data_IF_587374389018
#
_entry.id   IF_587374389018
#
_cell.length_a   1.000
_cell.length_b   1.000
_cell.length_c   1.000
_cell.angle_alpha   90.00
_cell.angle_beta   90.00
_cell.angle_gamma   90.00
#
_symmetry.space_group_name_H-M   'P 1'
#
loop_
_entity.id
_entity.type
_entity.pdbx_description
1 polymer ?
#
# COMPACT_ATOMS: atom_id res chain seq x y z
N UNK A 1 -45.80 -3.02 23.87
CA UNK A 1 -44.73 -3.74 23.49
C UNK A 1 -43.60 -3.29 24.18
N UNK A 2 -42.81 -2.95 24.72
CA UNK A 2 -41.22 -2.90 25.26
C UNK A 2 -40.43 -3.51 24.36
N UNK A 3 -39.85 -3.12 23.38
CA UNK A 3 -38.56 -3.37 22.95
C UNK A 3 -37.78 -3.86 23.67
N UNK A 4 -37.38 -4.99 23.62
CA UNK A 4 -35.96 -6.16 24.22
C UNK A 4 -34.63 -4.90 24.21
N UNK A 5 -34.02 -4.61 24.99
CA UNK A 5 -32.74 -4.02 24.77
C UNK A 5 -32.48 -4.70 23.44
N UNK A 6 -31.66 -3.82 22.68
CA UNK A 6 -30.67 -4.77 21.75
C UNK A 6 -29.50 -5.13 22.84
N UNK A 7 -29.34 -6.27 21.91
CA UNK A 7 -27.88 -7.25 22.62
C UNK A 7 -27.42 -6.35 22.47
N UNK A 8 -26.38 -6.40 23.94
CA UNK A 8 -25.03 -5.54 24.11
C UNK A 8 -24.13 -5.37 23.17
N UNK A 9 -23.79 -6.86 22.38
CA UNK A 9 -23.34 -6.32 21.16
C UNK A 9 -24.00 -5.45 19.68
N UNK A 10 -24.81 -5.46 19.75
CA UNK A 10 -25.46 -4.26 18.53
C UNK A 10 -25.07 -3.38 18.88
N UNK A 11 -25.52 -2.72 20.27
CA UNK A 11 -24.93 -1.46 21.16
C UNK A 11 -23.55 -1.12 21.03
N UNK A 12 -22.19 -1.89 21.10
CA UNK A 12 -21.06 -2.02 20.80
C UNK A 12 -20.83 -1.74 19.56
N UNK A 13 -21.67 -2.57 18.78
CA UNK A 13 -21.24 -2.59 17.64
C UNK A 13 -21.68 -0.67 16.94
N UNK A 14 -23.06 -0.19 17.00
CA UNK A 14 -23.32 0.50 16.67
C UNK A 14 -21.99 1.96 17.04
N UNK A 15 -21.74 1.97 18.44
CA UNK A 15 -20.37 2.81 18.86
C UNK A 15 -19.17 2.39 17.79
N UNK A 16 -18.77 1.49 17.72
CA UNK A 16 -17.50 1.16 17.38
C UNK A 16 -17.26 1.70 15.97
N UNK A 17 -18.39 1.48 15.11
CA UNK A 17 -18.80 2.01 13.90
C UNK A 17 -18.95 3.55 13.46
N UNK A 18 -19.75 3.47 14.64
CA UNK A 18 -19.85 5.35 14.37
C UNK A 18 -18.19 6.25 14.12
N UNK A 19 -19.04 7.28 13.23
CA UNK A 19 -17.94 8.19 12.56
C UNK A 19 -17.39 9.11 13.54
N UNK A 20 -17.81 9.50 14.26
CA UNK A 20 -17.18 9.71 15.69
C UNK A 20 -16.49 9.05 16.18
N UNK A 21 -16.44 7.57 16.30
CA UNK A 21 -15.31 6.89 17.25
C UNK A 21 -14.26 6.84 16.02
N UNK A 22 -14.51 6.66 15.06
CA UNK A 22 -13.42 6.72 13.81
C UNK A 22 -12.43 7.84 13.66
N UNK A 23 -13.03 8.88 14.07
CA UNK A 23 -12.73 10.13 13.63
C UNK A 23 -11.63 10.43 15.57
N UNK A 24 -12.65 10.27 16.21
CA UNK A 24 -11.58 10.05 17.67
C UNK A 24 -10.29 9.24 17.69
N UNK A 25 -10.43 8.18 16.87
CA UNK A 25 -9.17 7.19 16.62
C UNK A 25 -8.38 7.89 16.24
N UNK A 26 -8.53 8.31 14.57
CA UNK A 26 -7.66 9.10 13.89
C UNK A 26 -6.86 10.17 14.56
N UNK A 27 -7.52 11.01 15.70
CA UNK A 27 -7.06 12.08 15.98
C UNK A 27 -5.69 11.93 17.00
N UNK A 28 -6.13 10.23 18.27
CA UNK A 28 -5.74 9.97 18.74
C UNK A 28 -3.99 9.16 18.57
N UNK A 29 -4.47 8.25 17.07
CA UNK A 29 -2.95 8.20 16.22
C UNK A 29 -1.65 9.28 16.05
N UNK A 30 -2.67 10.87 15.51
CA UNK A 30 -1.89 11.93 15.01
C UNK A 30 -1.38 12.70 16.11
N UNK A 31 -2.26 12.41 17.48
CA UNK A 31 -1.17 12.94 18.48
C UNK A 31 -0.26 12.43 19.61
N UNK A 32 -0.61 10.35 19.14
CA UNK A 32 0.62 10.01 19.87
C UNK A 32 1.79 10.07 18.80
N UNK A 33 1.96 10.46 17.31
CA UNK A 33 2.86 10.76 16.20
C UNK A 33 3.55 11.89 16.83
N UNK A 34 2.83 12.85 17.04
CA UNK A 34 3.36 13.96 17.20
C UNK A 34 4.16 13.95 18.95
N UNK A 35 3.60 13.17 20.29
CA UNK A 35 4.03 13.04 21.18
C UNK A 35 5.50 12.14 21.08
N UNK A 36 5.38 10.66 19.97
CA UNK A 36 6.58 10.19 19.94
C UNK A 36 7.73 11.31 19.16
N UNK A 37 6.94 12.15 18.31
CA UNK A 37 8.64 13.20 17.64
C UNK A 37 8.98 14.19 19.04
N UNK A 38 8.24 14.28 20.05
CA UNK A 38 8.84 14.79 21.02
C UNK A 38 9.60 13.99 21.95
N UNK A 39 9.42 12.73 22.19
CA UNK A 39 9.96 11.81 23.05
C UNK A 39 11.14 12.06 22.54
N UNK A 40 11.55 12.55 21.44
CA UNK A 40 13.15 12.27 20.86
C UNK A 40 13.88 13.44 21.04
N UNK A 41 13.39 14.74 21.40
CA UNK A 41 13.88 15.85 21.99
C UNK A 41 14.32 15.44 23.63
N UNK A 42 15.80 15.34 23.89
CA UNK A 42 16.20 15.85 25.40
C UNK A 42 15.60 17.08 25.77
N UNK A 43 15.68 18.04 25.76
CA UNK A 43 15.16 19.06 25.89
C UNK A 43 13.19 19.20 26.27
N UNK A 44 13.01 18.64 25.71
CA UNK A 44 11.11 18.58 25.43
C UNK A 44 10.66 17.04 26.91
N UNK A 45 12.09 16.34 27.00
CA UNK A 45 11.74 15.19 27.87
C UNK A 45 12.38 15.50 29.30
N UNK A 46 13.19 16.90 29.11
CA UNK A 46 13.63 17.77 30.73
C UNK A 46 12.52 18.43 31.31
N UNK A 47 11.85 18.88 29.73
CA UNK A 47 10.61 19.48 30.55
C UNK A 47 9.02 19.08 30.84
N UNK A 48 8.81 17.71 29.98
CA UNK A 48 7.60 17.28 30.33
C UNK A 48 7.75 15.87 30.23
N UNK A 49 8.33 14.99 30.36
CA UNK A 49 9.21 13.98 29.92
C UNK A 49 7.77 12.52 30.63
N UNK A 50 7.88 12.74 31.83
CA UNK A 50 7.17 12.18 32.51
C UNK A 50 5.58 12.24 32.18
N UNK A 51 4.83 13.68 32.08
CA UNK A 51 3.29 13.98 31.08
C UNK A 51 3.71 12.66 29.62
N UNK A 52 4.53 13.31 28.98
CA UNK A 52 4.50 12.61 27.26
C UNK A 52 4.51 11.13 27.76
N UNK A 53 5.34 10.73 28.51
CA UNK A 53 5.23 8.85 28.59
C UNK A 53 3.99 8.39 29.01
N UNK A 54 3.44 9.31 30.10
CA UNK A 54 2.39 8.65 30.81
C UNK A 54 0.62 9.59 29.38
N UNK A 55 0.82 10.12 28.57
CA UNK A 55 -0.16 10.10 27.82
C UNK A 55 -0.05 8.87 26.48
N UNK A 56 1.39 8.68 26.18
CA UNK A 56 1.69 7.62 25.10
C UNK A 56 0.76 6.32 26.11
N UNK A 57 1.26 5.82 26.87
CA UNK A 57 0.51 5.26 27.73
C UNK A 57 -0.56 4.75 27.69
N UNK A 58 -1.20 5.67 27.86
CA UNK A 58 -3.14 6.20 28.27
C UNK A 58 -3.49 5.90 26.62
N UNK A 59 -2.93 6.69 25.33
CA UNK A 59 -3.46 6.18 24.15
C UNK A 59 -3.39 5.00 23.59
N UNK A 60 -2.04 3.88 24.29
CA UNK A 60 -1.70 2.51 23.66
C UNK A 60 -3.03 1.84 24.31
N UNK A 61 -3.33 2.18 25.98
CA UNK A 61 -4.27 2.07 26.74
C UNK A 61 -5.94 1.89 26.16
N UNK A 62 -6.30 3.24 25.30
CA UNK A 62 -7.30 2.94 24.19
C UNK A 62 -7.30 2.65 22.96
N UNK A 63 -6.47 2.46 22.35
CA UNK A 63 -5.87 1.25 21.26
C UNK A 63 -5.96 0.04 21.47
N UNK A 64 -5.45 -0.58 22.72
CA UNK A 64 -5.50 -1.63 22.98
C UNK A 64 -7.72 -2.11 23.21
N UNK A 65 -8.13 -1.45 24.30
CA UNK A 65 -9.31 -1.25 24.44
C UNK A 65 -10.44 -1.46 23.31
N UNK A 66 -10.06 -0.42 21.82
CA UNK A 66 -10.66 -0.28 20.44
C UNK A 66 -10.96 -1.64 20.10
N UNK A 67 -9.33 -1.87 19.62
CA UNK A 67 -8.93 -3.44 19.43
C UNK A 67 -9.73 -4.87 19.77
N UNK A 68 -9.78 -4.78 21.57
CA UNK A 68 -10.59 -5.94 21.92
C UNK A 68 -12.15 -5.54 21.33
N UNK A 69 -12.95 -4.59 20.93
CA UNK A 69 -14.13 -4.16 21.09
C UNK A 69 -14.25 -4.69 19.90
N UNK A 70 -13.48 -4.16 18.68
CA UNK A 70 -13.60 -4.58 17.52
C UNK A 70 -13.29 -5.96 17.40
N UNK A 71 -12.30 -6.84 18.42
CA UNK A 71 -12.97 -8.10 18.36
C UNK A 71 -14.13 -8.90 19.07
N UNK A 72 -14.60 -8.22 19.98
CA UNK A 72 -15.59 -8.79 20.35
C UNK A 72 -16.64 -8.81 19.30
N UNK A 73 -17.25 -7.85 18.76
CA UNK A 73 -18.18 -7.51 17.83
C UNK A 73 -18.14 -8.34 16.36
N UNK A 74 -16.68 -8.23 15.93
CA UNK A 74 -16.44 -9.09 14.55
C UNK A 74 -16.12 -10.58 15.02
N UNK A 75 -16.03 -10.80 16.06
CA UNK A 75 -15.44 -12.59 16.18
C UNK A 75 -14.57 -13.02 15.01
N UNK A 76 -14.91 -14.15 14.65
CA UNK A 76 -14.11 -14.58 13.39
C UNK A 76 -13.99 -13.82 12.12
N UNK A 77 -14.70 -13.01 12.21
CA UNK A 77 -14.60 -12.21 10.78
C UNK A 77 -13.60 -10.85 11.40
N UNK A 78 -12.94 -10.73 12.34
CA UNK A 78 -11.85 -9.92 12.72
C UNK A 78 -10.97 -10.53 11.46
N UNK A 79 -10.24 -11.68 11.78
CA UNK A 79 -9.45 -12.17 11.11
C UNK A 79 -9.33 -12.42 9.28
N UNK A 80 -10.23 -12.22 8.74
CA UNK A 80 -10.93 -11.45 7.32
C UNK A 80 -10.28 -10.24 6.00
N UNK A 81 -10.22 -9.39 7.83
CA UNK A 81 -9.74 -7.68 7.32
C UNK A 81 -8.30 -7.90 7.87
N UNK A 82 -7.47 -7.34 6.58
CA UNK A 82 -6.06 -7.70 6.53
C UNK A 82 -5.08 -6.39 7.33
N UNK A 83 -6.18 -5.50 7.19
CA UNK A 83 -5.87 -4.25 8.07
C UNK A 83 -5.82 -4.22 9.69
N UNK A 84 -7.25 -5.03 9.93
CA UNK A 84 -6.99 -5.59 11.48
C UNK A 84 -6.21 -6.28 11.76
N UNK A 85 -5.55 -7.33 11.43
CA UNK A 85 -4.42 -8.29 11.97
C UNK A 85 -3.60 -7.10 11.75
N UNK A 86 -3.18 -6.17 10.52
CA UNK A 86 -2.45 -5.25 10.65
C UNK A 86 -2.07 -4.62 12.52
N UNK A 87 -3.67 -3.71 12.43
CA UNK A 87 -3.49 -3.40 13.69
C UNK A 87 -3.24 -4.25 14.78
N UNK A 88 -3.64 -5.51 14.66
CA UNK A 88 -3.33 -6.68 15.77
C UNK A 88 -1.95 -6.43 15.81
N UNK A 89 -1.35 -6.73 14.62
CA UNK A 89 0.16 -7.27 15.19
C UNK A 89 0.88 -5.81 15.45
N UNK A 90 0.57 -4.64 15.36
CA UNK A 90 0.71 -3.36 15.78
C UNK A 90 0.98 -3.23 17.17
N UNK A 91 -0.16 -3.30 17.73
CA UNK A 91 -0.66 -3.12 19.12
C UNK A 91 -0.40 -4.20 19.73
N UNK A 92 -0.21 -5.18 19.42
CA UNK A 92 0.45 -6.58 20.27
C UNK A 92 2.10 -6.20 20.40
N UNK A 93 2.92 -5.52 19.24
CA UNK A 93 4.51 -5.68 19.41
C UNK A 93 4.42 -4.30 20.41
N UNK A 94 3.69 -3.21 20.70
CA UNK A 94 3.77 -2.38 21.59
C UNK A 94 3.47 -2.81 22.89
N UNK A 95 2.97 -3.86 22.82
CA UNK A 95 2.91 -4.16 24.56
C UNK A 95 3.75 -5.12 24.89
N UNK A 96 4.70 -5.70 24.20
CA UNK A 96 6.03 -6.52 24.92
C UNK A 96 6.78 -5.66 25.49
N UNK A 97 7.13 -6.48 26.60
CA UNK A 97 8.15 -5.79 27.62
C UNK A 97 9.44 -5.73 27.29
N UNK A 98 9.79 -4.39 27.31
CA UNK A 98 11.09 -4.17 26.45
C UNK A 98 12.02 -4.34 27.57
N UNK A 99 12.46 -5.47 28.12
CA UNK A 99 13.40 -6.04 29.13
C UNK A 99 14.50 -7.24 28.30
N UNK A 100 15.60 -6.74 28.35
CA UNK A 100 17.02 -7.44 27.76
C UNK A 100 17.42 -7.45 26.68
N UNK A 101 17.77 -8.66 25.64
CA UNK A 101 17.95 -8.60 24.43
C UNK A 101 16.74 -8.14 23.55
N UNK A 102 15.27 -8.09 23.84
CA UNK A 102 14.33 -7.41 23.52
C UNK A 102 14.59 -5.42 23.43
N UNK A 103 15.37 -5.25 23.95
CA UNK A 103 15.32 -3.60 24.15
C UNK A 103 14.98 -3.27 22.34
N UNK A 104 15.61 -3.60 21.16
CA UNK A 104 15.12 -3.11 20.27
C UNK A 104 13.96 -3.34 19.55
N UNK A 105 12.36 -4.13 20.34
CA UNK A 105 11.63 -4.09 20.76
C UNK A 105 11.00 -2.77 20.49
N UNK A 106 11.36 -1.78 21.62
CA UNK A 106 11.04 -0.96 21.98
C UNK A 106 10.93 0.26 21.11
N UNK A 107 11.93 -0.25 19.84
CA UNK A 107 12.20 0.89 18.79
C UNK A 107 11.02 0.52 18.03
N UNK A 108 10.64 -0.59 18.00
CA UNK A 108 9.31 -0.91 16.90
C UNK A 108 8.02 -0.73 17.40
N UNK A 109 8.36 0.09 18.42
CA UNK A 109 6.89 0.79 18.93
C UNK A 109 6.55 1.83 17.76
N UNK A 110 7.66 2.80 17.15
CA UNK A 110 6.97 3.63 16.59
C UNK A 110 6.18 3.37 15.36
N UNK A 111 6.30 2.10 15.01
CA UNK A 111 5.45 1.26 13.88
C UNK A 111 3.93 1.37 14.33
N UNK A 112 3.30 1.83 15.66
CA UNK A 112 2.07 2.06 15.65
C UNK A 112 1.34 3.59 15.15
N UNK A 113 2.64 4.17 14.55
CA UNK A 113 2.16 5.47 13.65
C UNK A 113 1.44 4.85 12.60
N UNK A 114 2.14 4.13 11.90
CA UNK A 114 1.28 3.04 10.74
C UNK A 114 -0.17 2.56 10.83
N UNK A 115 -0.21 2.70 12.02
CA UNK A 115 -1.74 2.60 12.06
C UNK A 115 -2.57 4.22 11.86
N UNK A 116 -1.92 4.62 11.07
CA UNK A 116 -2.59 5.83 10.26
C UNK A 116 -2.72 5.29 9.10
N UNK A 117 -2.24 4.62 8.33
CA UNK A 117 -2.33 3.86 6.98
C UNK A 117 -3.66 3.07 7.41
N UNK A 118 -3.94 2.13 8.45
CA UNK A 118 -4.40 1.44 8.25
C UNK A 118 -5.60 2.40 8.37
N UNK A 119 -6.12 3.30 9.75
CA UNK A 119 -7.34 4.32 10.41
C UNK A 119 -7.39 5.16 8.53
N UNK A 120 -6.94 5.73 7.73
CA UNK A 120 -7.49 6.37 6.53
C UNK A 120 -7.40 5.52 5.39
N UNK A 121 -9.29 5.82 4.89
CA UNK A 121 -9.22 5.12 3.88
C UNK A 121 -8.23 5.56 2.09
N UNK A 122 -7.85 6.67 2.54
CA UNK A 122 -6.99 7.00 1.06
C UNK A 122 -5.65 6.47 1.40
N UNK A 123 -5.11 6.60 2.14
CA UNK A 123 -3.73 5.78 2.40
C UNK A 123 -4.25 4.22 2.22
N UNK A 124 -5.24 3.86 2.69
CA UNK A 124 -5.37 2.20 2.51
C UNK A 124 -4.99 1.91 0.63
N UNK A 125 -6.21 2.22 0.12
CA UNK A 125 -6.07 2.55 -0.89
C UNK A 125 -4.78 2.38 -2.04
N UNK A 126 -3.93 3.90 -1.24
CA UNK A 126 -2.27 3.70 -2.47
C UNK A 126 -1.37 2.64 -1.87
N UNK A 127 -1.76 2.00 -0.43
CA UNK A 127 -1.03 0.96 0.10
C UNK A 127 -1.49 -0.32 -0.64
N UNK A 128 -2.94 0.00 -0.35
CA UNK A 128 -3.47 -1.49 -1.61
C UNK A 128 -3.14 -1.47 -2.65
N UNK A 129 -2.77 -1.03 -3.72
CA UNK A 129 -2.62 -0.32 -5.04
C UNK A 129 -1.72 -1.33 -5.52
N UNK A 130 -0.28 -0.61 -4.25
CA UNK A 130 1.03 -0.62 -4.27
C UNK A 130 1.30 -2.31 -4.19
N UNK A 131 0.43 -2.64 -3.30
CA UNK A 131 0.69 -4.38 -2.52
C UNK A 131 -0.42 -5.04 -3.71
N UNK A 132 -1.15 -4.72 -4.56
CA UNK A 132 -1.54 -5.49 -5.46
C UNK A 132 -0.78 -5.43 -6.51
N UNK A 133 0.02 -4.94 -6.92
CA UNK A 133 1.08 -4.67 -8.13
C UNK A 133 2.41 -6.08 -8.13
N UNK A 134 2.56 -6.13 -6.67
CA UNK A 134 3.54 -7.57 -6.21
C UNK A 134 3.16 -8.84 -7.09
N UNK A 135 2.03 -9.72 -6.96
CA UNK A 135 1.49 -10.61 -7.52
C UNK A 135 2.07 -10.53 -9.05
N UNK A 136 1.29 -10.09 -9.72
CA UNK A 136 2.10 -10.06 -11.02
C UNK A 136 3.42 -10.63 -11.51
N UNK A 137 4.18 -9.77 -10.92
CA UNK A 137 5.26 -10.16 -10.63
C UNK A 137 5.94 -11.43 -9.95
N UNK A 138 5.64 -12.41 -9.04
CA UNK A 138 6.06 -13.17 -8.45
C UNK A 138 6.46 -14.15 -9.13
N UNK A 139 6.78 -14.87 -10.37
CA UNK A 139 7.65 -15.15 -11.29
C UNK A 139 9.35 -14.49 -11.45
N UNK A 140 9.13 -12.95 -11.61
CA UNK A 140 10.55 -12.35 -11.79
C UNK A 140 11.27 -12.44 -10.50
N UNK A 141 10.22 -12.22 -9.04
CA UNK A 141 11.14 -11.93 -8.09
C UNK A 141 11.48 -13.37 -7.58
N UNK A 142 10.85 -14.33 -7.85
CA UNK A 142 11.25 -15.95 -7.50
C UNK A 142 12.50 -16.28 -8.42
N UNK A 143 12.56 -15.96 -9.85
CA UNK A 143 13.88 -16.01 -10.29
C UNK A 143 15.05 -14.79 -10.26
N UNK A 144 14.54 -13.54 -9.70
CA UNK A 144 15.50 -12.75 -8.89
C UNK A 144 16.20 -13.50 -7.98
N UNK A 145 15.40 -14.07 -6.46
CA UNK A 145 15.82 -14.49 -5.50
C UNK A 145 16.87 -15.59 -5.65
N UNK A 146 16.54 -16.96 -6.48
CA UNK A 146 17.06 -18.25 -7.23
C UNK A 146 18.50 -17.50 -7.84
N UNK A 147 18.76 -16.26 -8.60
CA UNK A 147 19.98 -15.60 -9.32
C UNK A 147 21.19 -15.45 -7.69
N UNK A 148 20.13 -14.28 -6.96
CA UNK A 148 21.00 -13.72 -6.03
C UNK A 148 21.39 -14.72 -5.07
N UNK A 149 20.44 -15.37 -4.47
CA UNK A 149 20.65 -17.02 -3.87
C UNK A 149 22.38 -17.73 -4.09
N UNK A 150 22.10 -18.32 -5.67
CA UNK A 150 23.46 -19.04 -6.15
C UNK A 150 24.36 -17.67 -6.27
N UNK A 151 24.31 -16.47 -6.94
CA UNK A 151 25.70 -16.09 -6.86
C UNK A 151 25.93 -15.05 -5.08
N UNK A 152 25.45 -15.31 -4.02
CA UNK A 152 25.91 -15.10 -2.83
C UNK A 152 26.26 -16.00 -2.49
N UNK A 153 25.88 -17.49 -2.71
CA UNK A 153 26.83 -18.72 -2.36
C UNK A 153 28.41 -18.73 -3.38
N UNK A 154 28.31 -18.42 -4.60
CA UNK A 154 29.61 -18.13 -5.00
C UNK A 154 30.05 -17.64 -4.66
N UNK A 155 30.00 -16.10 -4.21
CA UNK A 155 30.50 -15.09 -3.72
C UNK A 155 31.27 -15.24 -2.35
N UNK A 156 30.49 -15.86 -1.80
CA UNK A 156 31.00 -16.32 -0.32
C UNK A 156 31.90 -17.69 -0.36
N UNK A 157 32.00 -18.83 -1.10
CA UNK A 157 32.93 -19.93 -1.59
C UNK A 157 34.43 -19.44 -2.22
N UNK A 158 33.97 -17.98 -3.67
CA UNK A 158 35.29 -17.79 -4.20
C UNK A 158 36.40 -16.69 -3.33
N UNK A 159 35.41 -15.40 -2.09
CA UNK A 159 35.91 -14.46 -2.03
C UNK A 159 36.00 -14.17 -0.17
N UNK A 160 35.49 -15.06 0.14
CA UNK A 160 35.46 -14.97 1.83
C UNK A 160 36.39 -15.62 2.44
N UNK A 161 37.34 -16.57 2.35
CA UNK A 161 38.61 -16.72 2.77
C UNK A 161 39.28 -15.20 2.79
N UNK A 162 39.08 -14.30 1.80
CA UNK A 162 39.97 -13.16 1.88
C UNK A 162 39.69 -11.63 2.24
N UNK A 163 38.30 -11.61 1.95
CA UNK A 163 36.99 -10.72 2.00
C UNK A 163 36.39 -10.77 3.16
N UNK A 164 36.43 -11.52 4.90
CA UNK A 164 35.56 -12.05 5.13
C UNK A 164 34.78 -10.84 5.92
N UNK A 165 34.78 -10.12 5.84
CA UNK A 165 33.78 -8.75 5.56
C UNK A 165 32.72 -8.41 5.07
N UNK A 166 32.63 -8.92 3.99
CA UNK A 166 31.82 -9.12 2.92
C UNK A 166 31.45 -9.86 2.38
N UNK A 167 32.16 -11.36 2.60
CA UNK A 167 31.88 -12.68 1.73
C UNK A 167 31.86 -13.82 2.78
N UNK A 168 32.37 -13.84 4.07
CA UNK A 168 32.68 -14.83 4.95
C UNK A 168 31.46 -16.03 5.18
N UNK A 169 30.31 -14.74 5.09
CA UNK A 169 28.77 -15.81 4.97
C UNK A 169 28.05 -15.39 4.14
N UNK A 170 27.16 -16.77 4.00
CA UNK A 170 26.49 -16.31 2.94
C UNK A 170 25.18 -15.10 2.78
N UNK A 171 24.82 -14.58 4.55
CA UNK A 171 24.22 -13.46 4.57
C UNK A 171 25.22 -12.27 4.39
N UNK A 172 26.67 -12.08 4.75
CA UNK A 172 27.12 -11.09 4.20
C UNK A 172 27.43 -10.73 2.90
N UNK A 173 27.53 -12.01 2.13
CA UNK A 173 28.00 -12.06 0.64
C UNK A 173 26.46 -11.51 0.03
N UNK A 174 25.00 -12.09 0.25
CA UNK A 174 23.74 -11.50 0.03
C UNK A 174 23.56 -10.28 0.17
N UNK A 175 24.21 -9.22 1.35
CA UNK A 175 24.01 -8.26 1.68
C UNK A 175 25.20 -7.30 0.64
N UNK A 176 26.14 -7.26 0.81
CA UNK A 176 27.11 -7.23 -0.36
C UNK A 176 27.15 -6.79 -1.84
N UNK A 177 26.07 -8.18 -2.18
CA UNK A 177 25.45 -8.51 -3.51
C UNK A 177 23.84 -7.66 -4.37
N UNK A 178 23.32 -6.73 -2.69
CA UNK A 178 22.62 -6.23 -2.65
C UNK A 178 22.83 -4.58 -2.80
N UNK A 179 23.99 -4.29 -2.35
CA UNK A 179 24.82 -3.31 -2.65
C UNK A 179 25.38 -2.90 -3.86
N UNK A 180 25.97 -3.84 -4.22
CA UNK A 180 26.07 -3.80 -5.79
C UNK A 180 25.86 -3.74 -6.82
N UNK A 181 24.22 -4.43 -6.46
CA UNK A 181 22.93 -4.43 -7.38
C UNK A 181 22.23 -2.81 -7.30
N UNK A 182 22.52 -2.06 -5.93
CA UNK A 182 22.22 -0.86 -6.29
C UNK A 182 23.21 -0.23 -6.98
N UNK A 183 24.47 -0.10 -7.27
CA UNK A 183 25.10 0.37 -8.04
C UNK A 183 26.18 1.22 -6.70
N UNK A 184 25.93 1.10 -5.61
CA UNK A 184 26.30 1.78 -4.39
C UNK A 184 27.45 1.44 -4.33
N UNK A 185 29.02 2.41 -4.57
CA UNK A 185 30.38 1.97 -4.70
C UNK A 185 30.80 0.55 -5.42
N UNK A 186 29.98 0.42 -6.03
CA UNK A 186 30.35 -1.38 -6.32
C UNK A 186 31.82 -2.00 -7.05
N UNK A 187 32.42 -0.64 -7.63
CA UNK A 187 34.06 -0.76 -8.48
C UNK A 187 34.52 -0.46 -7.10
N UNK A 188 34.42 1.09 -6.41
CA UNK A 188 35.25 1.47 -5.69
C UNK A 188 35.46 0.75 -4.54
N UNK A 189 34.39 0.48 -4.06
CA UNK A 189 34.65 -0.36 -2.58
C UNK A 189 34.61 -1.27 -2.51
N UNK A 190 34.25 -1.79 -3.23
CA UNK A 190 33.72 -3.58 -3.61
C UNK A 190 34.96 -4.28 -4.82
N UNK A 191 34.68 -4.42 -5.83
CA UNK A 191 35.39 -5.36 -6.97
C UNK A 191 36.81 -4.21 -7.27
N UNK A 192 36.95 -3.18 -7.21
CA UNK A 192 38.27 -3.33 -7.80
C UNK A 192 39.38 -3.43 -6.09
N UNK A 193 39.17 -3.49 -4.80
CA UNK A 193 39.52 -3.97 -3.80
C UNK A 193 40.20 -5.60 -3.93
N UNK A 194 38.66 -6.43 -4.31
CA UNK A 194 38.51 -7.51 -4.85
C UNK A 194 40.05 -7.68 -5.52
N UNK A 195 39.23 -6.94 -6.79
CA UNK A 195 40.85 -7.47 -8.12
C UNK A 195 41.77 -7.38 -7.53
N UNK A 196 42.29 -6.62 -6.70
CA UNK A 196 43.84 -6.86 -6.13
C UNK A 196 44.30 -8.05 -6.10
N UNK A 197 43.25 -8.83 -4.82
CA UNK A 197 43.58 -10.37 -4.91
C UNK A 197 42.99 -11.81 -5.85
N UNK A 198 42.35 -10.92 -6.77
CA UNK A 198 41.20 -11.93 -8.18
C UNK A 198 40.88 -11.18 -9.03
N UNK A 199 42.26 -11.09 -9.78
CA UNK A 199 42.42 -10.12 -11.14
C UNK A 199 41.19 -10.63 -12.09
N UNK A 200 40.21 -11.30 -11.68
CA UNK A 200 39.44 -11.61 -12.54
C UNK A 200 38.05 -11.50 -12.12
N UNK A 201 37.67 -11.22 -10.78
CA UNK A 201 36.55 -11.10 -10.23
C UNK A 201 35.47 -10.13 -10.65
N UNK A 202 36.03 -9.40 -12.12
CA UNK A 202 34.98 -8.49 -12.66
C UNK A 202 34.15 -9.50 -13.75
N UNK A 203 34.73 -10.47 -14.23
CA UNK A 203 33.42 -11.75 -14.58
C UNK A 203 32.66 -12.59 -13.82
N UNK A 204 32.79 -12.27 -12.52
CA UNK A 204 31.77 -12.09 -11.29
C UNK A 204 30.97 -11.07 -11.29
N UNK A 205 31.46 -10.12 -11.57
CA UNK A 205 30.25 -9.13 -10.74
C UNK A 205 29.98 -8.33 -11.73
N UNK A 206 30.48 -8.14 -13.15
CA UNK A 206 29.90 -7.76 -14.07
C UNK A 206 28.89 -8.33 -14.91
N UNK A 207 28.29 -9.43 -15.17
CA UNK A 207 27.47 -10.60 -15.11
C UNK A 207 26.45 -10.38 -14.49
N UNK A 208 26.40 -10.47 -13.34
CA UNK A 208 25.55 -10.18 -11.91
C UNK A 208 25.57 -8.96 -11.99
N UNK A 209 25.66 -7.52 -12.22
CA UNK A 209 25.13 -6.79 -12.32
C UNK A 209 24.29 -6.60 -13.86
N UNK A 210 24.68 -6.61 -14.84
CA UNK A 210 24.45 -6.62 -16.17
C UNK A 210 22.79 -7.63 -16.08
N UNK A 211 22.23 -9.15 -15.40
CA UNK A 211 21.35 -9.29 -14.83
C UNK A 211 20.65 -8.84 -13.99
N UNK A 212 20.86 -8.13 -12.99
CA UNK A 212 19.92 -7.84 -12.08
C UNK A 212 19.53 -6.14 -12.27
N UNK A 213 20.24 -5.64 -12.95
CA UNK A 213 19.28 -4.28 -13.00
C UNK A 213 18.84 -4.78 -14.85
N UNK A 214 19.21 -5.18 -15.53
CA UNK A 214 17.99 -5.97 -16.46
C UNK A 214 16.62 -6.53 -15.75
N UNK A 215 16.52 -7.58 -14.97
CA UNK A 215 15.48 -7.72 -14.20
C UNK A 215 14.86 -7.43 -13.33
N UNK A 216 15.23 -5.96 -12.96
CA UNK A 216 15.04 -4.96 -12.00
C UNK A 216 14.36 -3.70 -13.27
N UNK A 217 15.20 -3.61 -14.35
CA UNK A 217 14.20 -2.80 -15.47
C UNK A 217 13.06 -3.40 -15.59
N UNK A 218 13.04 -4.58 -16.14
CA UNK A 218 12.16 -5.40 -16.25
C UNK A 218 11.07 -6.09 -15.23
N UNK A 219 11.12 -5.39 -14.83
CA UNK A 219 10.16 -5.66 -12.80
C UNK A 219 9.45 -4.60 -13.33
N UNK A 220 10.23 -3.17 -13.61
CA UNK A 220 9.48 -1.61 -13.35
C UNK A 220 8.92 -1.91 -14.39
N UNK A 221 9.22 -2.07 -16.13
CA UNK A 221 8.25 -2.30 -16.95
C UNK A 221 7.45 -3.17 -16.59
N UNK A 222 7.45 -4.27 -16.39
CA UNK A 222 6.30 -5.34 -16.06
C UNK A 222 5.03 -4.56 -15.01
N UNK A 223 5.06 -4.07 -14.17
CA UNK A 223 4.50 -3.13 -13.24
C UNK A 223 3.71 -2.05 -13.82
N UNK A 224 4.70 -1.33 -14.73
CA UNK A 224 3.81 -0.30 -15.17
C UNK A 224 3.25 -0.75 -16.69
N UNK A 225 3.10 -1.78 -17.22
CA UNK A 225 2.30 -2.47 -18.26
C UNK A 225 1.09 -3.01 -17.62
N UNK A 226 1.31 -3.48 -16.84
CA UNK A 226 0.17 -4.31 -15.64
C UNK A 226 -0.74 -3.04 -15.47
N UNK A 227 -0.18 -2.37 -14.73
CA UNK A 227 -0.65 -1.43 -14.33
C UNK A 227 -1.84 0.06 -15.69
N UNK A 228 -1.26 -0.62 -16.65
CA UNK A 228 -1.95 0.62 -17.68
C UNK A 228 -2.65 -0.80 -18.49
N UNK A 229 -2.41 -1.50 -18.50
CA UNK A 229 -3.43 -3.06 -19.12
C UNK A 229 -4.73 -3.00 -18.26
N UNK A 230 -4.48 -3.18 -16.71
CA UNK A 230 -6.10 -2.76 -15.72
C UNK A 230 -6.81 -1.87 -16.46
N UNK A 231 -6.06 -0.53 -16.74
CA UNK A 231 -7.10 0.80 -17.02
C UNK A 231 -7.72 0.17 -17.89
N UNK A 232 -7.41 0.23 -19.04
CA UNK A 232 -7.80 -0.11 -20.51
C UNK A 232 -8.77 -1.66 -20.83
N UNK A 233 -8.36 -2.13 -20.05
CA UNK A 233 -9.50 -3.49 -19.55
C UNK A 233 -10.62 -3.01 -19.04
N UNK A 234 -10.26 -2.20 -17.89
CA UNK A 234 -11.63 -1.71 -17.33
C UNK A 234 -12.34 -0.53 -18.17
N UNK A 235 -11.83 -0.24 -19.43
CA UNK A 235 -12.42 0.42 -20.23
C UNK A 235 -13.34 0.19 -21.35
N UNK A 236 -12.44 -1.35 -21.43
CA UNK A 236 -13.16 -2.05 -22.83
C UNK A 236 -14.14 -2.50 -22.24
N UNK A 237 -14.49 -3.17 -21.46
CA UNK A 237 -15.14 -3.74 -20.51
C UNK A 237 -16.12 -2.91 -20.09
N UNK A 238 -16.25 -1.81 -19.82
CA UNK A 238 -17.39 -0.96 -19.47
C UNK A 238 -17.91 -0.24 -21.26
N UNK A 239 -16.65 0.01 -22.20
CA UNK A 239 -17.51 -0.20 -23.54
C UNK A 239 -18.25 -1.42 -24.02
N UNK A 240 -17.71 -2.71 -23.65
CA UNK A 240 -18.67 -3.82 -23.91
C UNK A 240 -19.80 -3.76 -23.26
N UNK A 241 -20.07 -3.51 -21.70
CA UNK A 241 -21.38 -3.74 -21.14
C UNK A 241 -22.57 -2.56 -21.19
N UNK A 242 -21.99 -1.77 -21.81
CA UNK A 242 -22.86 -0.41 -22.94
C UNK A 242 -23.34 -0.84 -23.92
N UNK A 243 -22.73 -1.62 -24.57
CA UNK A 243 -22.80 -2.14 -25.73
C UNK A 243 -23.72 -3.46 -25.90
N UNK A 244 -23.41 -4.20 -24.71
CA UNK A 244 -24.13 -5.25 -24.47
C UNK A 244 -25.67 -5.19 -23.81
N UNK A 245 -25.64 -3.91 -23.18
CA UNK A 245 -26.96 -3.44 -22.51
C UNK A 245 -28.44 -3.70 -23.47
N UNK A 246 -29.24 -4.21 -23.04
CA UNK A 246 -30.59 -4.80 -23.97
C UNK A 246 -30.93 -3.32 -24.56
N UNK A 247 -30.52 -2.04 -24.46
CA UNK A 247 -30.91 -0.90 -24.93
C UNK A 247 -29.35 -0.11 -26.13
N UNK A 248 -28.36 -0.84 -26.44
CA UNK A 248 -27.76 -0.46 -27.13
C UNK A 248 -27.98 0.79 -27.95
N UNK A 249 -29.26 0.64 -28.77
CA UNK A 249 -30.22 1.69 -29.42
C UNK A 249 -30.89 2.43 -28.69
N UNK A 250 -31.49 2.11 -27.43
CA UNK A 250 -32.32 3.30 -26.76
C UNK A 250 -31.82 4.60 -26.84
N UNK A 251 -31.10 4.72 -26.18
CA UNK A 251 -30.34 6.62 -26.19
C UNK A 251 -30.48 7.42 -27.69
N UNK A 252 -29.71 6.35 -28.48
CA UNK A 252 -29.75 6.45 -29.95
C UNK A 252 -31.14 7.05 -30.41
N UNK A 253 -31.61 5.78 -30.31
CA UNK A 253 -33.06 5.45 -31.05
C UNK A 253 -34.41 6.91 -30.45
N UNK A 254 -34.25 6.86 -29.41
CA UNK A 254 -34.81 8.11 -28.50
C UNK A 254 -34.23 9.45 -28.87
N UNK A 255 -33.30 9.73 -28.59
CA UNK A 255 -32.42 11.16 -29.55
C UNK A 255 -32.69 11.27 -30.77
N UNK A 256 -32.50 9.95 -32.08
CA UNK A 256 -33.15 9.87 -33.05
C UNK A 256 -34.75 10.11 -33.45
N UNK A 257 -35.56 9.53 -32.55
CA UNK A 257 -37.13 9.97 -32.63
C UNK A 257 -37.26 11.33 -32.09
N UNK A 258 -36.92 11.64 -30.96
CA UNK A 258 -36.71 12.96 -30.51
C UNK A 258 -36.28 13.95 -32.05
N UNK A 259 -35.13 13.65 -32.50
CA UNK A 259 -34.70 14.70 -33.36
C UNK A 259 -35.92 14.52 -34.81
N UNK A 260 -36.30 13.33 -34.63
CA UNK A 260 -37.49 13.64 -35.81
C UNK A 260 -38.71 14.32 -35.57
N UNK A 261 -39.30 14.02 -34.26
CA UNK A 261 -40.45 14.65 -34.09
C UNK A 261 -39.99 16.35 -34.07
N UNK A 262 -39.24 16.71 -33.60
CA UNK A 262 -38.89 18.42 -33.57
C UNK A 262 -38.50 18.61 -34.80
N UNK A 263 -38.22 18.19 -36.09
CA UNK A 263 -38.15 18.30 -37.09
C UNK A 263 -39.65 18.31 -37.60
N UNK A 264 -40.41 17.27 -37.27
CA UNK A 264 -41.39 17.65 -37.69
C UNK A 264 -42.79 18.46 -37.08
N UNK A 265 -42.69 19.18 -35.85
CA UNK A 265 -42.99 20.54 -35.50
C UNK A 265 -42.49 21.49 -36.13
N UNK A 266 -40.85 21.50 -35.91
CA UNK A 266 -40.64 22.96 -37.07
C UNK A 266 -40.82 23.13 -38.31
N UNK A 267 -41.04 21.61 -39.52
CA UNK A 267 -41.91 21.49 -40.40
C UNK A 267 -43.24 22.35 -40.49
N UNK A 268 -44.20 21.76 -39.37
CA UNK A 268 -45.58 22.65 -39.13
C UNK A 268 -45.54 23.99 -38.81
N UNK A 269 -44.65 24.68 -37.67
CA UNK A 269 -44.45 25.64 -37.56
C UNK A 269 -44.03 26.63 -38.85
N UNK A 270 -43.13 25.93 -40.07
CA UNK A 270 -42.89 26.83 -41.16
C UNK A 270 -44.18 26.93 -42.02
N UNK A 271 -44.66 26.31 -41.81
CA UNK A 271 -46.25 25.55 -42.77
C UNK A 271 -47.06 26.58 -42.03
N UNK A 272 -47.20 27.35 -40.94
CA UNK A 272 -48.44 28.23 -40.35
C UNK A 272 -47.36 29.40 -40.65
N UNK A 273 -46.22 29.67 -40.19
CA UNK A 273 -45.68 30.84 -40.52
C UNK A 273 -45.97 31.18 -42.13
N UNK A 274 -45.89 30.55 -42.92
CA UNK A 274 -46.20 30.38 -44.31
C UNK A 274 -47.21 30.79 -44.55
N UNK A 275 -48.56 30.24 -44.17
CA UNK A 275 -49.97 30.60 -44.36
C UNK A 275 -50.50 32.13 -43.82
N UNK A 276 -49.87 32.27 -42.82
CA UNK A 276 -50.02 33.60 -42.17
C UNK A 276 -49.01 34.45 -42.64
N UNK A 277 -48.30 34.41 -43.42
CA UNK A 277 -47.53 35.85 -44.33
C UNK A 277 -48.39 35.44 -45.52
N UNK A 278 -48.93 34.46 -46.33
CA UNK A 278 -50.17 34.68 -47.50
C UNK A 278 -51.24 35.14 -46.98
N UNK A 279 -51.65 35.10 -45.80
CA UNK A 279 -53.13 35.42 -45.21
C UNK A 279 -53.29 37.13 -45.15
N UNK A 280 -52.23 37.51 -45.21
CA UNK A 280 -51.89 38.69 -44.26
C UNK A 280 -51.73 40.09 -45.77
N UNK A 281 -52.67 39.51 -47.04
CA UNK A 281 -52.66 40.79 -47.92
C UNK A 281 -54.32 40.64 -48.50
#
# INVERSE_FOLDING_TARGET
MSAAPAPLRDRLRALVEAPAFERMIIVLIVVNALILGLETSPTAMAAVGPALVAIDRAILAVFVLELALRFYVRRLAFFRDPWRIFDLVVVGVALIPAAGPLSILRAFRILRVLRLVSAVPSMRRVVTGLLRAIPGMGSVVLLMSLIFYVFAVMATKLFGGVFPEWFQTMGESAYTLFQVMTLESWSMGIVRPVMEAFPYAWAFFVPFILITSFAVLNLFVGIMVDAMQTHHEAEDEAAAENAASPHPHGAAAETLAELRALRAEVAEMRAELRARQTGGA
#
